data_IF_113662612097
#
_entry.id   IF_113662612097
#
_cell.length_a   1.000
_cell.length_b   1.000
_cell.length_c   1.000
_cell.angle_alpha   90.00
_cell.angle_beta   90.00
_cell.angle_gamma   90.00
#
_symmetry.space_group_name_H-M   'P 1'
#
loop_
_entity.id
_entity.type
_entity.pdbx_description
1 polymer ?
#
# COMPACT_ATOMS: atom_id res chain seq x y z
N UNK A 1 -13.90 5.03 15.98
CA UNK A 1 -13.10 5.59 14.74
C UNK A 1 -11.35 5.72 14.29
N UNK A 2 -10.84 5.99 15.23
CA UNK A 2 -9.11 6.17 15.04
C UNK A 2 -9.08 4.76 15.37
N UNK A 3 -9.06 3.90 15.66
CA UNK A 3 -8.09 2.44 15.43
C UNK A 3 -8.70 1.94 14.29
N UNK A 4 -9.55 1.76 13.80
CA UNK A 4 -10.39 1.48 12.44
C UNK A 4 -9.13 1.74 11.25
N UNK A 5 -8.88 3.20 11.04
CA UNK A 5 -8.45 3.93 10.71
C UNK A 5 -6.71 3.54 10.96
N UNK A 6 -5.97 3.45 12.05
CA UNK A 6 -4.66 3.47 12.35
C UNK A 6 -4.44 1.58 11.61
N UNK A 7 -5.47 1.27 11.96
CA UNK A 7 -5.21 -0.59 11.52
C UNK A 7 -5.30 -0.69 10.37
N UNK A 8 -5.94 0.28 9.27
CA UNK A 8 -5.76 0.00 7.60
C UNK A 8 -4.76 0.57 7.22
N UNK A 9 -4.09 2.28 7.78
CA UNK A 9 -2.96 3.17 7.43
C UNK A 9 -2.24 2.54 7.57
N UNK A 10 -1.86 1.92 8.78
CA UNK A 10 -0.18 1.69 9.41
C UNK A 10 -0.13 0.76 8.43
N UNK A 11 -0.45 -0.79 8.01
CA UNK A 11 0.39 -1.91 7.26
C UNK A 11 0.16 -1.08 5.27
N UNK A 12 -0.85 -0.11 4.65
CA UNK A 12 -0.85 0.18 4.09
C UNK A 12 0.22 1.17 3.56
N UNK A 13 0.94 1.38 4.16
CA UNK A 13 2.05 2.50 4.31
C UNK A 13 3.18 1.36 3.87
N UNK A 14 3.30 0.18 4.92
CA UNK A 14 4.44 -0.78 4.37
C UNK A 14 4.13 -1.19 2.72
N UNK A 15 3.04 -1.53 2.37
CA UNK A 15 2.75 -2.46 0.55
C UNK A 15 3.22 -1.31 0.02
N UNK A 16 2.72 0.24 0.15
CA UNK A 16 3.68 1.22 -0.66
C UNK A 16 4.82 1.33 -0.64
N UNK A 17 5.61 1.25 0.36
CA UNK A 17 7.00 0.95 0.26
C UNK A 17 7.80 -0.03 -0.09
N UNK A 18 7.25 -1.07 0.05
CA UNK A 18 7.59 -2.18 -0.54
C UNK A 18 7.40 -2.12 -2.10
N UNK A 19 6.23 -1.73 -2.42
CA UNK A 19 5.79 -1.54 -4.03
C UNK A 19 7.07 -0.56 -4.40
N UNK A 20 7.09 0.56 -3.93
CA UNK A 20 8.08 1.66 -4.12
C UNK A 20 9.93 1.78 -5.04
N UNK A 21 9.82 0.10 -3.23
CA UNK A 21 11.68 -0.12 -3.87
C UNK A 21 11.32 -1.56 -4.79
N UNK A 22 10.16 -1.67 -5.54
CA UNK A 22 10.15 -2.40 -6.94
C UNK A 22 10.06 -4.22 -6.22
N UNK A 23 9.38 -4.72 -4.71
CA UNK A 23 8.94 -5.52 -4.71
C UNK A 23 7.66 -5.84 -5.39
N UNK A 24 7.50 -6.67 -6.63
CA UNK A 24 6.64 -7.02 -7.18
C UNK A 24 5.49 -7.72 -7.07
N UNK A 25 5.67 -8.56 -5.79
CA UNK A 25 4.28 -8.60 -4.66
C UNK A 25 3.80 -7.79 -3.92
N UNK A 26 4.58 -6.80 -3.78
CA UNK A 26 3.56 -5.63 -2.89
C UNK A 26 2.47 -4.51 -3.90
N UNK A 27 2.96 -5.08 -5.09
CA UNK A 27 2.33 -4.03 -6.10
C UNK A 27 0.93 -5.37 -6.72
N UNK A 28 0.99 -6.98 -6.80
CA UNK A 28 -0.26 -7.29 -6.47
C UNK A 28 -0.84 -7.35 -4.79
N UNK A 29 -0.45 -7.33 -4.17
CA UNK A 29 -1.05 -6.62 -3.12
C UNK A 29 -1.79 -5.31 -3.11
N UNK A 30 -1.13 -4.50 -3.56
CA UNK A 30 -1.48 -2.90 -3.61
C UNK A 30 -2.73 -3.12 -4.60
N UNK A 31 -2.88 -4.10 -5.34
CA UNK A 31 -3.45 -4.46 -6.50
C UNK A 31 -4.90 -4.55 -6.05
N UNK A 32 -4.84 -5.84 -5.48
CA UNK A 32 -5.66 -6.59 -4.82
C UNK A 32 -6.38 -6.20 -3.75
N UNK A 33 -6.00 -5.43 -2.70
CA UNK A 33 -6.63 -4.80 -1.76
C UNK A 33 -7.06 -3.22 -2.13
N UNK A 34 -6.72 -3.03 -3.21
CA UNK A 34 -6.52 -1.60 -3.67
C UNK A 34 -6.09 -0.03 -3.03
N UNK A 35 -5.09 -0.28 -2.80
CA UNK A 35 -3.70 0.23 -2.01
C UNK A 35 -3.82 0.99 -3.14
N UNK A 36 -3.44 3.03 -3.40
CA UNK A 36 -3.32 3.53 -3.79
C UNK A 36 -1.51 4.01 -3.75
N UNK A 37 -1.13 3.39 -4.97
CA UNK A 37 0.79 3.64 -5.21
C UNK A 37 0.74 5.06 -5.85
N UNK A 38 1.36 6.08 -5.57
CA UNK A 38 0.88 7.59 -5.79
C UNK A 38 2.37 7.41 -6.92
N UNK A 39 3.22 6.93 -6.80
CA UNK A 39 4.48 6.85 -7.50
C UNK A 39 4.46 6.44 -8.60
N UNK A 40 3.42 5.60 -9.25
CA UNK A 40 3.28 4.93 -10.21
C UNK A 40 2.39 5.20 -11.45
N UNK A 41 1.95 6.57 -10.60
CA UNK A 41 0.90 7.34 -11.63
C UNK A 41 1.45 8.38 -12.36
N UNK A 42 3.04 8.57 -12.56
CA UNK A 42 3.64 9.46 -12.69
C UNK A 42 3.68 9.02 -14.52
#
# INVERSE_FOLDING_TARGET
EKIARVLSNDPAMGVIRHADAGYDHAADIAADRGVRIPMREG
#
